data_IF_502123861862
#
_entry.id   IF_502123861862
#
_cell.length_a   1.000
_cell.length_b   1.000
_cell.length_c   1.000
_cell.angle_alpha   90.00
_cell.angle_beta   90.00
_cell.angle_gamma   90.00
#
_symmetry.space_group_name_H-M   'P 1'
#
loop_
_entity.id
_entity.type
_entity.pdbx_description
1 polymer ?
#
# COMPACT_ATOMS: atom_id res chain seq x y z
N UNK A 1 2.73 9.37 -10.76
CA UNK A 1 1.84 8.33 -9.85
C UNK A 1 0.72 9.14 -9.47
N UNK A 2 -0.54 9.00 -9.43
CA UNK A 2 -1.83 9.66 -9.30
C UNK A 2 -2.30 8.64 -7.88
N UNK A 3 -2.34 9.11 -7.12
CA UNK A 3 -3.33 8.55 -5.41
C UNK A 3 -4.34 9.23 -4.75
N UNK A 4 -5.10 8.34 -4.76
CA UNK A 4 -6.75 8.26 -4.61
C UNK A 4 -6.81 7.75 -3.44
N UNK A 5 -7.63 8.32 -1.90
CA UNK A 5 -8.11 8.02 -0.92
C UNK A 5 -9.49 8.18 -0.85
N UNK A 6 -9.92 6.60 -0.27
CA UNK A 6 -11.76 6.52 0.21
C UNK A 6 -11.97 5.72 1.23
N UNK A 7 -12.78 6.16 1.39
CA UNK A 7 -13.22 5.29 2.79
C UNK A 7 -14.92 4.45 2.63
N UNK A 8 -14.52 3.20 1.65
CA UNK A 8 -15.85 1.92 1.34
C UNK A 8 -16.07 1.72 1.95
N UNK A 9 -17.71 2.07 2.24
CA UNK A 9 -18.58 1.81 3.48
C UNK A 9 -18.48 -0.17 3.10
N UNK A 10 -18.50 -0.53 2.05
CA UNK A 10 -18.13 -1.90 1.96
C UNK A 10 -17.21 -2.74 2.79
N UNK A 11 -16.14 -1.81 2.71
CA UNK A 11 -15.27 -2.28 3.68
C UNK A 11 -15.27 -1.99 5.43
N UNK A 12 -16.01 -1.37 5.62
CA UNK A 12 -16.14 -0.95 6.76
C UNK A 12 -16.51 -2.29 7.78
N UNK A 13 -17.14 -3.52 7.55
CA UNK A 13 -17.47 -4.94 8.19
C UNK A 13 -15.80 -5.48 8.51
N UNK A 14 -15.01 -5.46 7.54
CA UNK A 14 -13.53 -5.59 7.90
C UNK A 14 -12.38 -4.93 8.78
N UNK A 15 -13.56 -3.81 9.29
CA UNK A 15 -12.48 -3.21 10.27
C UNK A 15 -11.33 -2.04 9.18
N UNK A 16 -11.99 -2.04 7.98
CA UNK A 16 -10.90 -0.89 7.08
C UNK A 16 -11.80 0.12 7.15
N UNK A 17 -10.92 1.43 7.54
CA UNK A 17 -11.66 2.76 7.50
C UNK A 17 -10.82 3.72 5.94
N UNK A 18 -9.60 3.51 5.24
CA UNK A 18 -9.22 4.25 4.62
C UNK A 18 -8.22 2.88 3.21
N UNK A 19 -8.82 3.27 2.17
CA UNK A 19 -8.40 2.92 1.19
C UNK A 19 -7.29 3.89 0.28
N UNK A 20 -5.71 3.68 0.26
CA UNK A 20 -5.31 4.32 -0.48
C UNK A 20 -5.11 3.80 -1.88
N UNK A 21 -5.56 4.24 -2.63
CA UNK A 21 -5.02 3.76 -4.28
C UNK A 21 -4.16 4.19 -5.29
N UNK A 22 -3.11 4.11 -5.68
CA UNK A 22 -2.23 4.71 -6.56
C UNK A 22 -2.27 3.98 -8.07
N UNK A 23 -2.30 4.46 -9.05
CA UNK A 23 -2.26 4.59 -10.16
C UNK A 23 -0.84 4.41 -11.24
N UNK A 24 -0.13 4.01 -11.55
CA UNK A 24 1.38 3.56 -11.98
C UNK A 24 1.00 3.69 -13.39
N UNK A 25 1.58 4.85 -14.17
CA UNK A 25 1.27 5.23 -15.54
C UNK A 25 2.42 4.27 -15.87
N UNK A 26 2.31 3.77 -17.41
CA UNK A 26 3.21 2.66 -17.99
C UNK A 26 4.96 3.21 -18.44
N UNK A 27 4.46 4.59 -18.49
CA UNK A 27 6.13 5.42 -18.72
C UNK A 27 6.61 6.13 -17.29
N UNK A 28 6.54 5.22 -15.98
CA UNK A 28 6.82 5.66 -15.02
C UNK A 28 7.01 3.92 -14.21
N UNK A 29 7.12 2.77 -14.54
CA UNK A 29 7.26 1.65 -14.16
C UNK A 29 8.29 1.22 -12.83
N UNK A 30 8.36 1.30 -11.71
CA UNK A 30 9.10 0.49 -10.66
C UNK A 30 9.50 -0.59 -10.94
N UNK A 31 10.29 -0.64 -11.18
CA UNK A 31 10.92 -1.76 -11.82
C UNK A 31 11.05 -3.09 -9.98
N UNK A 32 10.70 -4.48 -9.95
CA UNK A 32 10.64 -5.38 -8.91
C UNK A 32 11.64 -4.95 -7.60
N UNK A 33 12.72 -4.66 -8.05
CA UNK A 33 14.20 -4.25 -7.77
C UNK A 33 13.73 -2.96 -7.07
N UNK A 34 13.00 -2.10 -7.34
CA UNK A 34 12.63 -0.57 -6.71
C UNK A 34 11.20 -0.53 -6.00
N UNK A 35 10.82 -1.94 -5.60
CA UNK A 35 10.06 -2.27 -4.88
C UNK A 35 9.48 -1.42 -3.49
N UNK A 36 11.14 -1.57 -2.75
CA UNK A 36 11.48 -1.18 -1.51
C UNK A 36 11.15 0.58 -1.40
N UNK A 37 12.03 1.04 -2.61
CA UNK A 37 11.26 2.63 -2.60
C UNK A 37 10.37 3.10 -2.72
N UNK A 38 9.60 2.12 -3.59
CA UNK A 38 8.33 2.52 -3.92
C UNK A 38 7.21 2.21 -2.31
N UNK A 39 8.00 1.46 -1.57
CA UNK A 39 6.98 1.01 -0.25
C UNK A 39 7.51 2.62 0.55
N UNK A 40 8.63 3.13 1.00
CA UNK A 40 9.16 4.35 1.34
C UNK A 40 8.27 5.38 0.77
N UNK A 41 8.29 5.81 -0.20
CA UNK A 41 7.53 6.86 -0.84
C UNK A 41 5.55 7.01 -0.67
N UNK A 42 5.28 5.68 -0.61
CA UNK A 42 3.81 5.02 0.35
C UNK A 42 4.10 5.67 2.03
N UNK A 43 4.73 5.05 2.54
CA UNK A 43 4.84 5.09 3.44
C UNK A 43 4.96 6.75 3.80
N UNK A 44 5.52 7.08 3.31
CA UNK A 44 6.15 9.05 3.81
C UNK A 44 4.66 9.66 3.13
N UNK A 45 4.40 9.38 2.20
CA UNK A 45 2.68 9.64 1.54
C UNK A 45 1.74 9.33 2.82
N UNK A 46 1.30 8.13 3.30
CA UNK A 46 0.74 7.74 4.33
C UNK A 46 1.11 8.52 5.87
N UNK A 47 1.96 8.67 6.33
CA UNK A 47 2.55 9.25 6.90
C UNK A 47 2.06 10.52 7.15
N UNK A 48 2.25 11.53 5.94
CA UNK A 48 2.09 12.96 6.01
C UNK A 48 0.51 13.02 5.50
N UNK A 49 -0.29 12.35 4.98
CA UNK A 49 -2.03 12.42 5.43
C UNK A 49 -2.53 12.44 6.12
N UNK A 50 -2.04 10.85 6.99
CA UNK A 50 -2.72 10.93 8.14
C UNK A 50 -2.28 11.42 9.63
N UNK A 51 -1.06 12.33 9.17
CA UNK A 51 -0.63 13.03 10.52
C UNK A 51 0.30 11.53 11.38
N UNK A 52 0.57 10.68 10.86
CA UNK A 52 1.40 9.50 11.61
C UNK A 52 2.76 9.63 11.83
N UNK A 53 3.35 9.75 12.29
CA UNK A 53 4.45 9.19 12.58
C UNK A 53 4.78 8.08 13.14
N UNK A 54 6.18 7.38 12.42
CA UNK A 54 6.76 6.57 13.12
C UNK A 54 5.79 5.06 12.25
N UNK A 55 5.41 5.20 11.10
CA UNK A 55 5.02 4.46 10.11
C UNK A 55 5.99 3.78 9.89
N UNK A 56 5.85 2.07 10.14
CA UNK A 56 7.31 1.04 8.77
C UNK A 56 6.22 0.06 7.74
N UNK A 57 6.86 0.34 7.09
CA UNK A 57 6.28 -0.70 5.98
C UNK A 57 7.02 -1.91 5.62
N UNK A 58 6.95 -3.11 6.21
CA UNK A 58 7.32 -4.18 6.00
C UNK A 58 6.90 -5.15 4.64
N UNK A 59 8.35 -5.62 4.00
CA UNK A 59 7.73 -6.94 3.18
C UNK A 59 7.34 -7.82 3.97
N UNK A 60 5.82 -8.92 3.46
CA UNK A 60 5.70 -9.64 3.72
C UNK A 60 5.75 -11.21 2.64
N UNK A 61 4.92 -11.01 1.80
CA UNK A 61 5.14 -12.22 0.87
C UNK A 61 4.49 -11.54 -0.55
N UNK A 62 4.97 -12.51 -1.75
CA UNK A 62 4.25 -12.29 -2.90
C UNK A 62 3.77 -13.46 -3.95
N UNK A 63 2.97 -13.18 -4.57
CA UNK A 63 2.20 -13.98 -5.07
C UNK A 63 2.09 -13.93 -6.11
N UNK A 64 2.30 -14.76 -7.09
CA UNK A 64 2.02 -15.28 -8.94
C UNK A 64 0.54 -15.39 -8.87
N UNK A 65 0.03 -14.54 -10.04
CA UNK A 65 -1.45 -14.21 -10.39
C UNK A 65 -1.24 -14.24 -12.00
N UNK A 66 -1.74 -15.76 -12.51
CA UNK A 66 -1.69 -16.12 -13.89
C UNK A 66 0.10 -16.40 -14.25
N UNK A 67 0.29 -15.65 -15.17
CA UNK A 67 1.65 -15.99 -15.93
C UNK A 67 2.42 -14.64 -15.66
N UNK A 68 1.58 -13.67 -15.63
CA UNK A 68 2.27 -11.90 -16.29
C UNK A 68 2.27 -11.09 -14.29
N UNK A 69 1.35 -11.77 -13.99
CA UNK A 69 0.67 -10.33 -12.83
C UNK A 69 1.70 -11.47 -11.30
N UNK A 70 2.20 -10.37 -10.93
CA UNK A 70 2.84 -10.62 -9.02
C UNK A 70 2.03 -9.56 -8.04
N UNK A 71 1.67 -10.20 -7.40
CA UNK A 71 0.75 -9.33 -5.59
C UNK A 71 2.18 -9.45 -4.82
N UNK A 72 2.76 -7.82 -4.36
CA UNK A 72 3.47 -7.99 -3.38
C UNK A 72 2.73 -7.38 -2.15
N UNK A 73 3.03 -8.03 -1.05
CA UNK A 73 2.37 -7.80 -0.08
C UNK A 73 3.36 -7.36 1.29
N UNK A 74 2.64 -6.44 1.82
CA UNK A 74 3.83 -5.30 2.68
C UNK A 74 2.53 -5.10 4.02
N UNK A 75 3.00 -5.41 5.36
CA UNK A 75 2.45 -4.99 6.44
C UNK A 75 2.90 -3.76 6.63
N UNK A 76 1.70 -2.89 7.23
CA UNK A 76 2.18 -1.73 7.60
C UNK A 76 1.85 -1.62 9.42
N UNK A 77 3.01 -1.15 9.97
CA UNK A 77 2.89 -1.11 11.22
C UNK A 77 2.92 0.56 11.91
N UNK A 78 2.39 0.93 13.24
CA UNK A 78 3.04 1.71 13.75
C UNK A 78 3.43 1.69 15.28
N UNK A 79 4.93 2.21 15.68
CA UNK A 79 4.82 1.60 16.87
C UNK A 79 4.57 -0.10 17.44
N UNK A 80 5.19 -1.09 16.35
CA UNK A 80 5.13 -2.53 16.62
C UNK A 80 3.79 -3.12 16.31
N UNK A 81 2.27 -1.91 16.31
CA UNK A 81 1.53 -2.33 15.76
C UNK A 81 0.88 -2.35 14.82
N UNK A 82 0.32 -3.77 14.63
CA UNK A 82 -0.39 -3.85 13.01
C UNK A 82 -2.07 -2.72 12.80
N UNK A 83 -1.15 -2.08 11.49
CA UNK A 83 -2.80 -1.12 11.43
C UNK A 83 -2.90 -1.09 9.85
N UNK A 84 -2.43 -1.76 8.86
CA UNK A 84 -2.80 -1.41 7.91
C UNK A 84 -1.81 -2.77 6.55
N UNK A 85 -2.23 -2.88 5.59
CA UNK A 85 -1.47 -3.68 4.59
C UNK A 85 -1.69 -2.77 3.27
N UNK A 86 -0.38 -3.18 2.72
CA UNK A 86 -0.23 -2.35 1.27
C UNK A 86 0.01 -3.50 -0.13
N UNK A 87 -0.57 -3.72 -1.15
CA UNK A 87 -0.23 -4.61 -1.81
C UNK A 87 -0.38 -3.82 -3.16
N UNK A 88 0.85 -4.21 -3.79
CA UNK A 88 1.54 -3.81 -5.37
C UNK A 88 1.58 -4.99 -5.93
N UNK A 89 1.12 -4.01 -7.20
CA UNK A 89 0.08 -5.04 -8.31
C UNK A 89 1.17 -4.98 -9.15
N UNK A 90 2.39 -6.06 -9.73
CA UNK A 90 3.46 -5.95 -10.86
C UNK A 90 2.75 -7.07 -11.90
N UNK A 91 2.74 -6.37 -13.34
CA UNK A 91 2.73 -6.80 -14.49
C UNK A 91 3.65 -6.98 -15.48
N UNK A 92 4.59 -7.87 -15.92
CA UNK A 92 5.82 -8.21 -16.60
C UNK A 92 6.81 -7.55 -15.73
N UNK A 93 6.98 -7.64 -14.77
CA UNK A 93 8.19 -7.10 -13.79
C UNK A 93 7.65 -5.24 -13.31
N UNK A 94 6.92 -4.60 -13.71
CA UNK A 94 6.74 -3.15 -14.22
C UNK A 94 5.26 -3.25 -12.64
N UNK A 95 5.59 -2.43 -11.83
CA UNK A 95 4.45 -1.96 -10.97
C UNK A 95 3.51 -1.47 -11.43
N UNK A 96 1.99 -1.45 -11.88
CA UNK A 96 1.06 -0.99 -12.31
C UNK A 96 0.01 -0.38 -11.48
N UNK A 97 -0.42 -0.94 -9.70
CA UNK A 97 -0.90 -0.72 -9.14
C UNK A 97 -0.32 -0.68 -7.75
N UNK A 98 -0.99 0.56 -6.92
CA UNK A 98 -0.87 -0.08 -4.86
C UNK A 98 -1.94 0.32 -4.79
N UNK A 99 -2.32 -0.72 -3.68
CA UNK A 99 -3.59 -0.43 -3.02
C UNK A 99 -3.16 -0.91 -1.46
N UNK A 100 -3.44 -0.03 -0.47
CA UNK A 100 -3.19 0.07 1.06
C UNK A 100 -3.99 0.17 1.78
N UNK A 101 -4.95 -0.47 2.51
CA UNK A 101 -5.80 -0.49 3.51
C UNK A 101 -5.11 -0.36 4.87
N UNK A 102 -5.79 0.59 5.37
CA UNK A 102 -5.48 1.45 7.27
C UNK A 102 -6.25 0.53 8.08
N UNK A 103 -6.87 0.04 8.86
CA UNK A 103 -7.69 -0.88 9.67
C UNK A 103 -7.93 0.53 10.87
N UNK A 104 -9.09 0.67 11.33
CA UNK A 104 -9.39 1.27 12.09
C UNK A 104 -9.05 1.46 13.82
N UNK A 105 -8.20 0.77 14.17
CA UNK A 105 -7.68 1.21 15.30
C UNK A 105 -6.84 2.64 15.59
N UNK A 106 -6.37 3.06 14.61
CA UNK A 106 -5.76 4.02 15.16
C UNK A 106 -6.68 4.86 15.18
N UNK A 107 -6.48 5.83 16.01
CA UNK A 107 -7.26 7.40 16.20
C UNK A 107 -6.26 8.33 15.36
N UNK A 108 -7.18 9.17 14.49
CA UNK A 108 -6.49 10.18 13.53
C UNK A 108 -6.64 11.39 14.94
N UNK A 109 -5.42 11.68 15.21
CA UNK A 109 -5.88 13.51 15.49
C UNK A 109 -5.86 14.76 14.71
#
# INVERSE_FOLDING_TARGET
MECRVSSPEALAPKGIKLVLTCDHAPKEAFFIEELHKHASAVKDFLSNMLNLKDLEIIFSENEVIGTDYILYSYKIFRQGSYVGTCRFIAYNNKLIKSLCTISGGIAFE
#
